data_IF_253184299349
#
_entry.id   IF_253184299349
#
_cell.length_a   1.000
_cell.length_b   1.000
_cell.length_c   1.000
_cell.angle_alpha   90.00
_cell.angle_beta   90.00
_cell.angle_gamma   90.00
#
_symmetry.space_group_name_H-M   'P 1'
#
loop_
_entity.id
_entity.type
_entity.pdbx_description
1 polymer ?
#
# COMPACT_ATOMS: atom_id res chain seq x y z
N UNK A 1 24.06 2.44 -0.01
CA UNK A 1 24.54 1.56 0.12
C UNK A 1 23.19 0.96 0.05
N UNK A 2 23.32 -0.08 -0.64
CA UNK A 2 21.49 -0.84 -1.32
C UNK A 2 22.13 -1.93 -0.31
N UNK A 3 20.77 -2.14 0.45
CA UNK A 3 21.38 -3.82 1.07
C UNK A 3 20.64 -4.55 0.92
N UNK A 4 21.33 -5.97 0.80
CA UNK A 4 20.28 -7.22 0.00
C UNK A 4 19.24 -7.54 1.09
N UNK A 5 18.63 -7.65 0.31
CA UNK A 5 17.31 -8.00 0.22
C UNK A 5 16.21 -6.90 0.46
N UNK A 6 16.71 -6.09 0.60
CA UNK A 6 16.07 -4.54 0.81
C UNK A 6 15.68 -3.80 -0.72
N UNK A 7 14.50 -3.52 -0.74
CA UNK A 7 14.46 -2.38 -2.08
C UNK A 7 13.85 -1.14 -1.37
N UNK A 8 14.49 0.04 -1.39
CA UNK A 8 13.47 1.65 -0.82
C UNK A 8 12.77 2.08 -1.73
N UNK A 9 11.95 2.27 -1.71
CA UNK A 9 10.73 3.30 -2.04
C UNK A 9 10.30 4.56 -1.84
N UNK A 10 10.57 5.37 -2.51
CA UNK A 10 10.58 6.59 -2.17
C UNK A 10 9.13 7.23 -2.50
N UNK A 11 7.95 7.77 -2.01
CA UNK A 11 6.75 8.50 -2.54
C UNK A 11 6.62 9.64 -2.47
N UNK A 12 6.95 10.45 -3.14
CA UNK A 12 6.66 12.08 -2.74
C UNK A 12 5.30 12.35 -3.00
N UNK A 13 4.73 12.59 -2.00
CA UNK A 13 3.12 12.93 -1.98
C UNK A 13 2.75 14.64 -1.65
N UNK A 14 1.79 14.76 -1.97
CA UNK A 14 1.18 16.23 -1.44
C UNK A 14 1.53 16.76 -0.81
N UNK A 15 1.75 15.78 0.76
CA UNK A 15 2.08 16.11 1.99
C UNK A 15 2.71 15.75 2.87
N UNK A 16 3.93 15.65 1.52
CA UNK A 16 5.37 15.03 2.09
C UNK A 16 5.54 13.42 1.69
N UNK A 17 7.54 13.32 2.25
CA UNK A 17 7.99 12.35 1.45
C UNK A 17 7.71 11.10 2.45
N UNK A 18 7.26 10.17 2.11
CA UNK A 18 7.29 8.62 2.50
C UNK A 18 7.99 7.39 2.08
N UNK A 19 9.36 7.07 2.68
CA UNK A 19 10.30 6.27 2.51
C UNK A 19 9.88 5.06 2.77
N UNK A 20 9.77 3.74 1.79
CA UNK A 20 9.38 2.59 2.27
C UNK A 20 10.55 0.86 2.11
N UNK A 21 10.82 0.78 2.89
CA UNK A 21 11.66 -0.69 2.57
C UNK A 21 11.21 -1.35 2.17
N UNK A 22 10.94 -2.17 1.48
CA UNK A 22 10.54 -3.56 0.94
C UNK A 22 11.39 -4.63 1.16
N UNK A 23 10.59 -5.90 1.77
CA UNK A 23 11.48 -7.11 1.86
C UNK A 23 11.45 -7.99 1.27
N UNK A 24 12.51 -8.10 -0.14
CA UNK A 24 12.32 -8.86 -1.35
C UNK A 24 12.37 -10.28 -0.92
N UNK A 25 12.90 -10.15 -0.02
CA UNK A 25 13.33 -11.90 0.79
C UNK A 25 12.07 -12.51 1.12
N UNK A 26 11.66 -12.23 1.87
CA UNK A 26 10.11 -12.66 2.70
C UNK A 26 8.91 -12.36 1.61
N UNK A 27 8.96 -11.27 0.77
CA UNK A 27 8.06 -10.85 0.02
C UNK A 27 8.49 -10.69 -1.78
N UNK A 28 8.76 -12.01 -2.24
CA UNK A 28 9.81 -11.37 -3.39
C UNK A 28 8.59 -11.08 -4.77
N UNK A 29 7.13 -12.09 -4.63
CA UNK A 29 6.52 -11.69 -5.34
C UNK A 29 5.53 -10.37 -5.63
N UNK A 30 5.73 -10.11 -4.45
CA UNK A 30 4.65 -8.55 -4.01
C UNK A 30 5.30 -7.83 -4.50
N UNK A 31 7.13 -7.70 -4.12
CA UNK A 31 7.88 -6.40 -3.73
C UNK A 31 8.25 -6.51 -5.55
N UNK A 32 8.48 -7.72 -6.07
CA UNK A 32 9.17 -7.72 -7.26
C UNK A 32 7.38 -6.76 -8.12
N UNK A 33 6.27 -7.32 -8.04
CA UNK A 33 4.94 -6.55 -8.51
C UNK A 33 4.95 -4.77 -8.35
N UNK A 34 5.33 -4.77 -6.99
CA UNK A 34 5.19 -3.52 -6.23
C UNK A 34 6.74 -2.48 -7.60
N UNK A 35 7.66 -3.11 -7.25
CA UNK A 35 8.61 -1.96 -8.20
C UNK A 35 8.57 -2.28 -9.59
N UNK A 36 7.94 -2.81 -10.25
CA UNK A 36 7.55 -2.81 -11.33
C UNK A 36 6.26 -1.76 -11.67
N UNK A 37 5.47 -1.57 -10.87
CA UNK A 37 4.77 -0.75 -10.93
C UNK A 37 5.19 0.69 -10.99
N UNK A 38 6.14 0.91 -9.69
CA UNK A 38 6.78 2.46 -9.57
C UNK A 38 7.86 2.84 -10.74
N UNK A 39 8.18 1.62 -11.42
CA UNK A 39 9.49 1.99 -12.66
C UNK A 39 8.21 2.48 -13.72
N UNK A 40 7.52 1.55 -13.71
CA UNK A 40 6.09 2.24 -15.10
C UNK A 40 6.18 3.57 -15.01
N UNK A 41 6.19 4.08 -13.60
CA UNK A 41 5.01 5.49 -13.27
C UNK A 41 3.62 5.04 -13.55
N UNK A 42 3.23 3.94 -12.76
CA UNK A 42 2.06 3.73 -12.74
C UNK A 42 1.38 4.64 -11.46
N UNK A 43 2.35 4.80 -10.36
CA UNK A 43 1.60 5.46 -9.36
C UNK A 43 1.89 6.65 -9.16
N UNK A 44 2.09 7.63 -10.20
CA UNK A 44 2.29 8.49 -9.97
C UNK A 44 1.05 9.11 -10.31
N UNK A 45 0.63 10.62 -10.03
CA UNK A 45 -0.49 11.25 -10.22
C UNK A 45 -1.97 10.00 -9.71
N UNK A 46 -1.82 9.03 -8.56
CA UNK A 46 -2.69 8.30 -7.93
C UNK A 46 -3.27 8.66 -6.75
N UNK A 47 -3.87 8.51 -6.42
CA UNK A 47 -4.25 8.93 -4.70
C UNK A 47 -4.32 8.08 -3.60
N UNK A 48 -4.49 8.55 -2.50
CA UNK A 48 -5.25 7.45 -1.37
C UNK A 48 -6.20 7.84 -1.24
N UNK A 49 -7.15 6.80 -2.07
CA UNK A 49 -8.77 7.23 -2.07
C UNK A 49 -9.21 6.57 -0.61
N UNK A 50 -8.52 6.47 0.25
CA UNK A 50 -9.31 5.28 1.09
C UNK A 50 -8.57 5.73 2.47
N UNK A 51 -9.12 6.30 3.64
CA UNK A 51 -8.44 6.45 5.03
C UNK A 51 -9.24 6.25 5.95
N UNK A 52 -8.77 5.68 6.92
CA UNK A 52 -9.86 5.18 7.98
C UNK A 52 -8.96 5.35 8.95
N UNK A 53 -9.06 6.31 10.16
CA UNK A 53 -8.33 6.73 11.21
C UNK A 53 -7.91 5.64 12.19
N UNK A 54 -6.93 5.23 12.98
CA UNK A 54 -6.41 4.39 13.68
C UNK A 54 -6.76 2.94 13.11
N UNK A 55 -6.79 2.55 11.60
CA UNK A 55 -6.56 1.67 11.06
C UNK A 55 -5.60 2.00 9.76
N UNK A 56 -5.66 2.28 8.58
CA UNK A 56 -4.92 1.98 7.25
C UNK A 56 -5.24 3.49 6.92
N UNK A 57 -4.20 3.79 5.74
CA UNK A 57 -4.70 4.67 4.63
C UNK A 57 -4.04 3.58 3.25
N UNK A 58 -4.79 3.79 2.35
CA UNK A 58 -5.25 3.02 1.16
C UNK A 58 -4.99 3.46 -0.08
N UNK A 59 -3.97 3.22 -1.35
CA UNK A 59 -3.89 3.95 -2.50
C UNK A 59 -3.62 3.23 -3.79
N UNK A 60 -2.91 3.78 -4.59
CA UNK A 60 -2.29 2.98 -5.67
C UNK A 60 -3.42 2.35 -6.64
N UNK A 61 -4.82 2.81 -6.47
CA UNK A 61 -5.75 2.38 -7.57
C UNK A 61 -6.32 3.32 -8.23
N UNK A 62 -6.53 4.64 -7.90
CA UNK A 62 -7.78 6.03 -8.14
C UNK A 62 -6.78 6.79 -9.07
N UNK A 63 -7.52 7.36 -9.37
CA UNK A 63 -6.67 8.94 -10.35
C UNK A 63 -7.58 9.72 -9.38
N UNK A 64 -6.65 10.90 -9.70
CA UNK A 64 -7.77 12.02 -8.71
C UNK A 64 -9.34 12.52 -8.92
N UNK A 65 -9.81 11.74 -9.81
CA UNK A 65 -11.33 11.87 -9.52
C UNK A 65 -12.39 10.80 -9.68
N UNK A 66 -11.14 10.08 -8.51
CA UNK A 66 -11.94 8.91 -8.04
C UNK A 66 -11.89 7.72 -9.07
N UNK A 67 -11.60 8.08 -10.21
CA UNK A 67 -12.06 6.77 -11.64
C UNK A 67 -10.75 5.84 -11.54
N UNK A 68 -11.17 4.51 -11.07
CA UNK A 68 -10.18 3.50 -11.22
C UNK A 68 -9.19 3.42 -12.40
N UNK A 69 -7.70 3.59 -12.14
CA UNK A 69 -6.85 3.22 -12.72
C UNK A 69 -6.91 1.39 -13.42
N UNK A 70 -6.85 1.11 -14.51
CA UNK A 70 -6.70 -0.72 -14.80
C UNK A 70 -5.32 -0.74 -14.29
N UNK A 71 -5.12 -2.09 -13.79
CA UNK A 71 -4.23 -2.67 -14.06
C UNK A 71 -3.35 -2.38 -14.78
N UNK A 72 -2.10 -2.52 -14.89
CA UNK A 72 -1.16 -2.86 -16.17
C UNK A 72 -0.82 -4.99 -16.15
N UNK A 73 -0.66 -5.38 -14.91
CA UNK A 73 -0.18 -6.16 -14.88
C UNK A 73 -1.23 -7.42 -13.96
N UNK A 74 -1.15 -8.76 -14.35
CA UNK A 74 -1.54 -9.81 -13.55
C UNK A 74 -1.85 -9.89 -12.05
N UNK A 75 -2.63 -10.19 -11.49
CA UNK A 75 -2.93 -10.37 -9.92
C UNK A 75 -1.92 -11.12 -9.69
N UNK A 76 -1.19 -11.34 -8.23
CA UNK A 76 -0.28 -12.51 -7.79
C UNK A 76 -0.65 -12.94 -6.79
N UNK A 77 0.24 -13.76 -6.53
CA UNK A 77 -0.08 -14.72 -5.75
C UNK A 77 0.31 -14.15 -3.77
N UNK A 78 -0.86 -14.80 -3.08
CA UNK A 78 -1.00 -14.18 -1.64
C UNK A 78 0.39 -14.47 -0.60
N UNK A 79 0.99 -13.68 -0.67
CA UNK A 79 2.55 -14.19 0.08
C UNK A 79 2.40 -13.65 1.84
N UNK A 80 1.08 -13.62 2.43
CA UNK A 80 0.83 -13.13 3.17
C UNK A 80 1.40 -14.26 4.52
N UNK A 81 1.39 -15.61 4.04
CA UNK A 81 1.68 -16.73 4.60
C UNK A 81 3.68 -16.26 5.35
N UNK A 82 4.12 -15.44 5.27
CA UNK A 82 5.45 -15.13 4.87
C UNK A 82 5.82 -14.63 6.22
N UNK A 83 4.88 -14.62 6.98
CA UNK A 83 5.56 -14.07 8.74
C UNK A 83 5.69 -12.60 9.01
N UNK A 84 5.45 -12.14 8.15
CA UNK A 84 5.68 -10.33 8.27
C UNK A 84 3.88 -10.50 9.13
N UNK A 85 4.34 -9.25 9.43
CA UNK A 85 3.02 -8.95 10.35
C UNK A 85 2.41 -7.49 10.41
N UNK A 86 1.01 -7.09 10.12
CA UNK A 86 0.38 -6.00 10.04
C UNK A 86 0.60 -5.17 11.09
N UNK A 87 1.70 -4.51 11.14
CA UNK A 87 1.85 -3.67 12.67
C UNK A 87 1.81 -2.28 11.63
N UNK A 88 1.75 -1.39 12.87
CA UNK A 88 2.43 0.38 12.57
C UNK A 88 3.89 0.24 11.54
N UNK A 89 2.94 1.07 10.75
CA UNK A 89 4.19 1.15 9.45
C UNK A 89 4.12 0.56 8.53
N UNK A 90 3.87 -0.58 8.64
CA UNK A 90 3.88 -2.10 7.70
C UNK A 90 2.90 -1.73 6.43
N UNK A 91 3.91 -2.13 4.84
CA UNK A 91 2.37 -1.80 3.91
C UNK A 91 2.40 -3.42 3.50
N UNK A 92 1.23 -3.76 3.13
CA UNK A 92 0.90 -4.87 2.88
C UNK A 92 -0.43 -4.21 1.67
N UNK A 93 -0.75 -5.35 0.56
CA UNK A 93 -1.42 -5.30 -0.46
C UNK A 93 -3.04 -5.56 -0.49
N UNK A 94 -3.59 -3.89 -0.65
CA UNK A 94 -4.94 -4.94 -1.30
C UNK A 94 -5.41 -6.10 -1.96
N UNK A 95 -6.58 -6.16 -1.37
CA UNK A 95 -7.48 -7.31 -2.41
C UNK A 95 -8.95 -7.60 -1.96
N UNK A 96 -9.40 -8.35 -3.18
CA UNK A 96 -10.86 -8.56 -3.05
C UNK A 96 -10.70 -9.53 -2.29
N UNK A 97 -12.38 -9.73 -2.29
CA UNK A 97 -12.60 -11.51 -1.57
C UNK A 97 -11.68 -12.48 -1.87
N UNK A 98 -11.38 -12.45 -3.20
CA UNK A 98 -10.18 -13.25 -3.52
C UNK A 98 -8.84 -13.37 -3.26
N UNK A 99 -8.17 -14.14 -2.44
CA UNK A 99 -6.87 -14.52 -1.90
C UNK A 99 -6.00 -13.67 -2.51
N UNK A 100 -6.17 -14.47 -4.03
CA UNK A 100 -5.01 -13.97 -5.31
C UNK A 100 -5.39 -13.25 -6.33
N UNK A 101 -5.79 -11.77 -5.59
CA UNK A 101 -6.07 -10.97 -6.67
C UNK A 101 -5.45 -9.59 -6.66
N UNK A 102 -4.57 -9.59 -5.75
CA UNK A 102 -3.83 -8.20 -5.29
C UNK A 102 -3.18 -7.66 -6.31
N UNK A 103 -3.45 -6.44 -6.98
CA UNK A 103 -2.39 -5.58 -8.33
C UNK A 103 -1.83 -4.70 -7.74
N UNK A 104 -2.06 -3.21 -7.56
CA UNK A 104 -1.79 -1.89 -8.03
C UNK A 104 -1.79 -1.83 -6.39
N UNK A 105 -3.30 -1.88 -5.86
CA UNK A 105 -3.34 -1.06 -4.04
C UNK A 105 -2.81 -1.51 -3.46
N UNK A 106 -2.32 -0.91 -2.54
CA UNK A 106 -1.92 -1.20 -1.42
C UNK A 106 -2.23 0.02 -0.48
N UNK A 107 -1.95 -0.73 1.25
CA UNK A 107 -2.35 -0.14 2.19
C UNK A 107 -0.94 0.20 3.43
N UNK A 108 -1.14 0.90 4.17
CA UNK A 108 -0.45 1.42 5.39
C UNK A 108 -0.94 1.77 6.33
N UNK A 109 -0.39 0.58 7.36
CA UNK A 109 -1.30 0.61 8.73
C UNK A 109 -0.67 1.27 9.60
N UNK A 110 -2.00 1.67 10.21
CA UNK A 110 -1.36 3.13 10.82
C UNK A 110 -1.36 2.40 12.63
N UNK A 111 -2.14 1.02 12.61
CA UNK A 111 -1.45 0.76 14.00
C UNK A 111 -2.09 -0.55 14.01
N UNK A 112 -0.97 -1.55 15.06
CA UNK A 112 -1.29 -2.77 14.77
C UNK A 112 -2.68 -3.86 14.39
N UNK A 113 -2.50 -4.23 13.28
CA UNK A 113 -3.57 -4.58 12.77
C UNK A 113 -3.61 -6.31 12.59
N UNK A 114 -3.57 -6.98 13.63
CA UNK A 114 -3.36 -8.56 13.48
C UNK A 114 -4.56 -9.48 13.19
N UNK A 115 -5.76 -8.75 13.00
CA UNK A 115 -6.91 -9.12 12.35
C UNK A 115 -6.50 -9.63 10.82
N UNK A 116 -5.59 -8.82 9.82
CA UNK A 116 -5.41 -8.38 8.74
C UNK A 116 -3.99 -9.84 8.46
N UNK A 117 -3.41 -10.58 9.70
CA UNK A 117 -2.35 -11.06 9.17
C UNK A 117 -3.16 -12.82 8.84
N UNK A 118 -1.85 -13.30 8.06
CA UNK A 118 -2.70 -14.83 7.74
C UNK A 118 -2.83 -15.57 8.96
N UNK A 119 -3.92 -16.39 8.93
CA UNK A 119 -4.33 -17.60 9.90
C UNK A 119 -4.40 -18.60 8.92
N UNK A 120 -4.75 -19.40 7.93
CA UNK A 120 -5.19 -20.10 7.33
C UNK A 120 -5.17 -20.01 5.75
N UNK A 121 -5.01 -20.91 4.89
CA UNK A 121 -5.26 -21.23 3.64
C UNK A 121 -6.56 -21.24 3.19
N UNK A 122 -7.63 -20.16 3.46
CA UNK A 122 -8.78 -19.96 3.15
C UNK A 122 -9.53 -18.34 3.27
N UNK A 123 -10.61 -18.51 2.09
CA UNK A 123 -10.60 -16.73 2.03
C UNK A 123 -10.46 -15.60 2.99
N UNK A 124 -10.92 -16.31 4.18
CA UNK A 124 -10.75 -15.22 5.39
C UNK A 124 -9.32 -15.19 5.94
N UNK A 125 -8.86 -16.40 6.03
CA UNK A 125 -7.75 -16.96 6.62
C UNK A 125 -6.64 -16.20 6.12
N UNK A 126 -6.63 -15.73 5.05
CA UNK A 126 -5.09 -15.71 4.06
C UNK A 126 -4.59 -14.31 4.52
N UNK A 127 -5.36 -13.20 4.94
CA UNK A 127 -5.26 -12.08 5.23
C UNK A 127 -4.31 -11.07 4.23
N UNK A 128 -3.52 -10.31 4.63
CA UNK A 128 -3.14 -9.02 3.47
C UNK A 128 -1.79 -9.47 3.80
N UNK A 129 -0.76 -9.78 2.60
CA UNK A 129 0.23 -9.67 2.32
C UNK A 129 1.17 -9.05 2.95
N UNK A 130 2.14 -8.34 3.65
CA UNK A 130 2.77 -7.32 4.08
C UNK A 130 4.14 -7.58 3.68
N UNK A 131 4.84 -6.46 3.02
CA UNK A 131 5.88 -6.90 2.07
C UNK A 131 6.92 -5.60 2.04
N UNK A 132 7.04 -4.66 3.36
CA UNK A 132 7.71 -3.74 3.82
C UNK A 132 7.11 -3.02 4.97
N UNK A 133 7.97 -1.82 5.49
CA UNK A 133 7.63 -1.20 6.10
C UNK A 133 8.25 0.41 6.02
N UNK A 134 7.29 1.78 6.58
CA UNK A 134 7.68 2.79 6.38
C UNK A 134 9.08 2.46 7.39
N UNK A 135 10.29 3.49 6.43
CA UNK A 135 11.54 3.74 7.41
C UNK A 135 11.63 5.05 7.61
N UNK A 136 10.94 5.57 6.76
CA UNK A 136 11.21 7.55 7.04
C UNK A 136 9.64 8.05 6.28
N UNK A 137 9.00 9.04 7.19
CA UNK A 137 8.32 9.78 6.99
C UNK A 137 6.71 9.58 7.70
N UNK A 138 6.90 8.54 8.69
CA UNK A 138 5.51 7.77 9.54
C UNK A 138 5.10 9.22 9.98
N UNK A 139 5.50 10.38 9.94
CA UNK A 139 5.27 11.62 10.55
C UNK A 139 4.33 12.26 9.57
N UNK A 140 4.32 11.63 7.79
CA UNK A 140 3.50 11.97 7.30
C UNK A 140 2.30 11.16 6.63
N UNK A 141 2.83 9.97 7.15
CA UNK A 141 1.58 9.05 6.66
C UNK A 141 0.29 9.06 7.80
N UNK A 142 1.05 9.57 9.07
CA UNK A 142 -0.26 10.26 10.30
C UNK A 142 -0.69 11.45 9.79
N UNK A 143 0.15 12.37 9.05
CA UNK A 143 -0.82 13.63 8.39
C UNK A 143 -2.07 13.33 7.59
N UNK A 144 -1.81 12.42 6.72
CA UNK A 144 -2.41 11.82 5.93
C UNK A 144 -3.70 11.53 6.69
N UNK A 145 -3.68 10.45 7.50
CA UNK A 145 -4.59 9.79 8.19
C UNK A 145 -5.53 10.48 9.45
N UNK A 146 -4.91 12.01 9.10
CA UNK A 146 -5.60 13.24 9.82
C UNK A 146 -6.29 13.64 8.82
N UNK A 147 -6.33 14.30 7.87
CA UNK A 147 -6.86 15.15 6.67
C UNK A 147 -8.82 14.16 7.01
N UNK A 148 -9.14 15.60 6.51
CA UNK A 148 -10.99 14.99 6.78
C UNK A 148 -11.68 13.96 5.29
N UNK A 149 -12.11 13.26 5.92
CA UNK A 149 -13.14 12.18 5.23
C UNK A 149 -14.30 12.83 4.20
N UNK A 150 -14.90 12.10 3.71
CA UNK A 150 -16.40 12.15 3.21
C UNK A 150 -16.57 11.09 1.99
N UNK A 151 -17.76 11.12 1.51
CA UNK A 151 -18.59 10.28 0.87
C UNK A 151 -18.70 10.35 -0.07
N UNK A 152 -17.93 9.21 -1.22
CA UNK A 152 -17.94 9.31 -2.51
C UNK A 152 -18.45 8.05 -3.33
N UNK A 153 -19.17 7.56 -3.24
CA UNK A 153 -19.97 6.67 -3.55
C UNK A 153 -19.67 5.96 -4.42
N UNK A 154 -19.56 4.62 -4.57
CA UNK A 154 -19.77 3.54 -3.07
C UNK A 154 -18.71 3.88 -2.10
N UNK A 155 -18.02 4.53 -2.00
CA UNK A 155 -16.66 5.00 -1.22
C UNK A 155 -17.42 5.59 0.39
N UNK A 156 -16.81 5.29 1.44
CA UNK A 156 -17.01 6.43 2.64
C UNK A 156 -16.30 7.06 2.94
N UNK A 157 -15.21 6.59 3.26
CA UNK A 157 -14.15 6.99 3.61
C UNK A 157 -12.83 7.70 2.66
N UNK A 158 -13.36 8.96 1.87
CA UNK A 158 -12.41 8.99 0.90
C UNK A 158 -11.96 10.90 0.94
N UNK A 159 -10.57 10.92 1.36
CA UNK A 159 -10.07 11.96 1.70
C UNK A 159 -10.69 13.50 0.85
N UNK A 160 -11.51 14.32 1.99
CA UNK A 160 -12.06 15.17 0.84
C UNK A 160 -11.59 16.40 -0.61
N UNK A 161 -9.82 16.55 0.34
CA UNK A 161 -8.87 17.23 -0.93
C UNK A 161 -8.31 15.89 -1.06
N UNK A 162 -8.06 15.45 -2.88
CA UNK A 162 -6.81 14.81 -2.61
C UNK A 162 -5.54 14.61 -2.50
N UNK A 163 -5.34 13.31 -2.14
CA UNK A 163 -3.82 13.42 -1.69
C UNK A 163 -3.31 12.52 -2.63
N UNK A 164 -2.12 13.26 -3.01
CA UNK A 164 -1.69 12.55 -4.65
C UNK A 164 -0.28 11.96 -3.81
N UNK A 165 -0.10 11.22 -4.69
CA UNK A 165 1.16 10.07 -4.79
C UNK A 165 1.67 11.30 -6.08
N UNK A 166 2.75 12.11 -6.00
CA UNK A 166 3.26 13.15 -6.88
C UNK A 166 3.78 11.94 -8.18
N UNK A 167 4.60 11.44 -7.46
CA UNK A 167 5.79 10.82 -8.11
C UNK A 167 6.32 9.29 -6.86
N UNK A 168 6.27 8.31 -7.56
CA UNK A 168 7.26 6.82 -6.51
C UNK A 168 8.58 6.58 -7.10
N UNK A 169 9.14 6.76 -6.93
CA UNK A 169 10.13 6.01 -7.55
C UNK A 169 11.95 4.71 -6.74
N UNK A 170 12.44 4.94 -6.74
CA UNK A 170 12.95 3.31 -6.54
C UNK A 170 14.43 4.64 -6.16
N UNK A 171 14.98 4.28 -4.85
CA UNK A 171 15.85 4.83 -4.17
C UNK A 171 17.40 3.95 -4.27
N UNK A 172 18.81 4.62 -5.07
CA UNK A 172 19.64 3.82 -4.84
C UNK A 172 20.41 4.44 -4.09
#
# INVERSE_FOLDING_TARGET
MIKEGIVTVLLTTSLGEIKIELNKELAPITTQNFVKYVESGFYDQTIFHREIENFVIQGGGHNEDMSIKDRDLEPIQNEANNGLKNERGSIAMARTADPHSASSQFFINLQNNFTLNHTSETSRGWGYAVFGKVSEGMDVVDKIAMTETGVFPPHTDVPVEPILILKASIVE
#
